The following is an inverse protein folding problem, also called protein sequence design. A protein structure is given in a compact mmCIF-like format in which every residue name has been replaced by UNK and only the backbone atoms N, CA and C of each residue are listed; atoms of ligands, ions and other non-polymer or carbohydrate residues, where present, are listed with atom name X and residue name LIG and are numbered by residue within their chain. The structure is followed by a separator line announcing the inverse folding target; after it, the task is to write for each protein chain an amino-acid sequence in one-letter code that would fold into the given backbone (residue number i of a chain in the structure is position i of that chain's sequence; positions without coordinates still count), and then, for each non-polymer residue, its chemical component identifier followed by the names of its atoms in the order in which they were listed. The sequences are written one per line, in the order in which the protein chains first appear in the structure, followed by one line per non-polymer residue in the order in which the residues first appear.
data_IF_266759494062
#
_entry.id   IF_266759494062
#
_cell.length_a   1.000
_cell.length_b   1.000
_cell.length_c   1.000
_cell.angle_alpha   90.00
_cell.angle_beta   90.00
_cell.angle_gamma   90.00
#
_symmetry.space_group_name_H-M   'P 1'
#
loop_
_entity.id
_entity.type
_entity.pdbx_description
1 polymer ?
#
# COMPACT_ATOMS: atom_id res chain seq x y z
N UNK A 1 13.35 -11.29 2.60
CA UNK A 1 12.69 -12.27 1.41
C UNK A 1 12.84 -11.32 0.15
N UNK A 2 13.64 -12.29 -0.56
CA UNK A 2 13.73 -11.61 -1.79
C UNK A 2 12.12 -12.51 -2.99
N UNK A 3 11.07 -12.05 -3.44
CA UNK A 3 10.74 -12.86 -3.83
C UNK A 3 10.14 -12.16 -5.61
N UNK A 4 10.09 -12.83 -6.46
CA UNK A 4 9.56 -12.60 -7.72
C UNK A 4 7.32 -12.83 -7.61
N UNK A 5 7.30 -11.26 -7.98
CA UNK A 5 5.69 -11.37 -7.94
C UNK A 5 5.81 -10.72 -9.45
N UNK A 6 4.65 -11.32 -9.87
CA UNK A 6 3.82 -10.96 -11.62
C UNK A 6 2.71 -10.29 -10.79
N UNK A 7 2.32 -9.33 -11.57
CA UNK A 7 1.25 -8.58 -12.06
C UNK A 7 -0.17 -9.13 -12.49
N UNK A 8 -0.77 -8.68 -13.03
CA UNK A 8 -2.38 -8.93 -13.62
C UNK A 8 -2.50 -9.45 -14.93
N UNK A 9 -1.55 -8.33 -15.44
CA UNK A 9 -1.30 -7.86 -17.08
C UNK A 9 0.17 -8.81 -16.85
N UNK A 10 0.99 -9.10 -16.63
CA UNK A 10 2.40 -10.20 -16.64
C UNK A 10 3.52 -9.01 -16.02
N UNK A 11 3.23 -8.26 -15.76
CA UNK A 11 4.16 -6.87 -15.27
C UNK A 11 5.17 -7.69 -13.79
N UNK A 12 6.08 -7.77 -14.58
CA UNK A 12 7.34 -8.60 -13.39
C UNK A 12 8.26 -7.94 -12.30
N UNK A 13 7.97 -8.20 -11.05
CA UNK A 13 8.11 -7.28 -10.10
C UNK A 13 9.29 -8.10 -8.84
N UNK A 14 10.01 -7.52 -8.32
CA UNK A 14 11.12 -8.10 -7.12
C UNK A 14 10.51 -7.20 -6.08
N UNK A 15 9.97 -8.42 -5.09
CA UNK A 15 9.85 -7.97 -3.62
C UNK A 15 10.75 -8.07 -2.55
N UNK A 16 11.30 -6.75 -2.33
CA UNK A 16 12.74 -6.96 -1.02
C UNK A 16 11.17 -6.92 0.41
N UNK A 17 10.96 -8.21 0.69
CA UNK A 17 10.24 -8.52 2.17
C UNK A 17 10.79 -8.62 3.30
N UNK A 18 10.61 -7.12 3.74
CA UNK A 18 10.60 -7.48 5.91
C UNK A 18 9.98 -8.34 6.57
N UNK A 19 10.56 -8.42 7.98
CA UNK A 19 9.66 -9.46 8.58
C UNK A 19 7.92 -9.00 9.10
N UNK A 20 7.42 -10.09 9.12
CA UNK A 20 5.71 -9.71 9.23
C UNK A 20 5.95 -9.11 10.39
N UNK A 21 4.75 -8.90 11.08
CA UNK A 21 3.91 -8.41 12.27
C UNK A 21 3.40 -9.02 12.53
N UNK A 22 2.79 -9.44 13.53
CA UNK A 22 1.59 -10.58 14.32
C UNK A 22 1.45 -9.73 15.40
N UNK A 23 0.48 -8.89 15.53
CA UNK A 23 -0.40 -8.35 17.20
C UNK A 23 -0.64 -9.56 17.80
N UNK A 24 -0.66 -11.09 17.48
CA UNK A 24 -1.85 -11.75 18.19
C UNK A 24 -0.75 -12.32 19.30
N UNK A 25 1.02 -12.22 18.88
CA UNK A 25 2.16 -12.85 19.19
C UNK A 25 1.66 -14.71 19.90
N UNK A 26 1.90 -15.08 21.09
CA UNK A 26 1.89 -16.13 21.14
C UNK A 26 0.30 -16.48 21.10
N UNK A 27 -0.54 -15.94 21.38
CA UNK A 27 -2.19 -16.29 21.08
C UNK A 27 -2.91 -16.37 19.19
N UNK A 28 -3.59 -17.40 19.54
CA UNK A 28 -3.73 -17.63 18.16
C UNK A 28 -4.99 -16.82 17.84
N UNK A 29 -5.06 -16.14 16.60
CA UNK A 29 -6.28 -15.24 16.26
C UNK A 29 -7.66 -16.04 16.10
N UNK A 30 -8.61 -15.33 16.90
CA UNK A 30 -10.00 -16.48 16.60
C UNK A 30 -10.95 -16.50 15.43
N UNK A 31 -10.50 -15.67 14.80
CA UNK A 31 -11.15 -15.88 13.45
C UNK A 31 -10.22 -15.79 12.18
N UNK A 32 -10.23 -16.51 11.33
CA UNK A 32 -8.95 -17.20 10.21
C UNK A 32 -9.79 -16.94 8.99
N UNK A 33 -9.50 -16.12 7.84
CA UNK A 33 -9.43 -16.37 6.52
C UNK A 33 -8.38 -16.57 5.83
N UNK A 34 -7.57 -17.99 5.82
CA UNK A 34 -5.92 -17.87 5.31
C UNK A 34 -6.25 -19.00 4.16
N UNK A 35 -5.11 -19.00 3.53
CA UNK A 35 -4.42 -19.48 2.12
C UNK A 35 -5.74 -19.72 1.05
N UNK A 36 -6.18 -18.76 0.69
CA UNK A 36 -7.63 -19.01 -0.41
C UNK A 36 -7.25 -18.00 -1.12
N UNK A 37 -8.09 -18.44 -2.39
CA UNK A 37 -8.69 -17.92 -3.64
C UNK A 37 -9.83 -17.74 -3.87
N UNK A 38 -10.74 -16.35 -3.61
CA UNK A 38 -11.94 -15.82 -3.79
C UNK A 38 -12.22 -15.11 -5.38
N UNK A 39 -13.56 -15.62 -5.40
CA UNK A 39 -14.14 -15.20 -6.78
C UNK A 39 -13.66 -16.00 -7.72
N UNK A 40 -14.00 -15.63 -9.22
CA UNK A 40 -14.82 -14.58 -9.70
C UNK A 40 -15.94 -14.42 -9.14
N UNK A 41 -16.60 -13.57 -8.36
CA UNK A 41 -18.25 -13.79 -7.91
C UNK A 41 -18.74 -11.83 -7.85
N UNK A 42 -18.79 -11.30 -8.65
CA UNK A 42 -19.55 -9.76 -8.89
C UNK A 42 -20.79 -9.74 -7.85
N UNK A 43 -20.32 -8.62 -7.73
CA UNK A 43 -21.69 -7.67 -6.65
C UNK A 43 -21.77 -8.34 -5.28
N UNK A 44 -20.37 -9.30 -4.87
CA UNK A 44 -20.23 -10.12 -3.63
C UNK A 44 -19.23 -9.42 -2.72
N UNK A 45 -19.23 -9.93 -1.60
CA UNK A 45 -18.79 -8.80 -0.68
C UNK A 45 -17.97 -10.29 0.42
N UNK A 46 -16.67 -10.58 0.91
CA UNK A 46 -16.14 -11.04 1.79
C UNK A 46 -16.21 -9.99 3.21
N UNK A 47 -17.52 -10.55 4.00
CA UNK A 47 -17.65 -10.11 5.07
C UNK A 47 -17.20 -11.05 6.63
N UNK A 48 -16.22 -10.46 7.18
CA UNK A 48 -16.22 -11.03 8.90
C UNK A 48 -16.92 -9.70 9.63
N UNK A 49 -17.31 -10.79 10.31
CA UNK A 49 -18.05 -9.30 11.45
C UNK A 49 -18.04 -10.15 12.28
N UNK A 50 -17.64 -9.29 13.66
CA UNK A 50 -17.95 -9.54 15.19
C UNK A 50 -16.75 -9.34 15.77
N UNK A 51 -16.42 -9.38 16.99
CA UNK A 51 -15.36 -8.81 17.72
C UNK A 51 -14.59 -9.34 18.62
N UNK A 52 -14.13 -10.70 17.62
CA UNK A 52 -13.27 -11.45 17.66
C UNK A 52 -12.33 -11.33 17.28
N UNK A 53 -10.65 -11.18 17.43
CA UNK A 53 -9.49 -10.84 17.04
C UNK A 53 -9.69 -11.71 15.55
N UNK A 54 -8.95 -11.35 14.27
CA UNK A 54 -9.45 -11.83 13.10
C UNK A 54 -7.71 -11.70 12.19
N UNK A 55 -7.49 -12.35 12.08
CA UNK A 55 -6.45 -12.88 10.78
C UNK A 55 -6.88 -12.88 9.58
N UNK A 56 -6.42 -11.92 8.17
CA UNK A 56 -6.36 -12.32 6.91
C UNK A 56 -5.25 -12.66 6.43
N UNK A 57 -5.20 -13.62 5.86
CA UNK A 57 -3.44 -14.36 5.29
C UNK A 57 -3.25 -14.88 4.28
N UNK A 58 -2.50 -14.39 3.11
CA UNK A 58 -2.31 -15.43 2.01
C UNK A 58 -3.53 -15.24 1.03
N UNK A 59 -4.65 -14.22 0.89
CA UNK A 59 -5.87 -14.80 0.56
C UNK A 59 -5.91 -13.34 -0.80
N UNK A 60 -5.73 -13.96 -2.13
CA UNK A 60 -6.26 -13.55 -3.51
C UNK A 60 -7.82 -13.46 -3.68
N UNK A 61 -7.94 -12.37 -4.25
CA UNK A 61 -9.55 -12.61 -4.55
C UNK A 61 -9.49 -11.26 -5.71
N UNK A 62 -10.48 -11.90 -6.91
CA UNK A 62 -10.67 -11.47 -8.28
C UNK A 62 -12.02 -11.28 -8.45
N UNK A 63 -12.52 -10.01 -9.22
CA UNK A 63 -13.67 -9.82 -9.80
C UNK A 63 -14.52 -9.93 -8.48
N UNK A 64 -14.86 -9.11 -7.55
CA UNK A 64 -15.57 -8.61 -6.18
C UNK A 64 -15.90 -7.37 -6.28
N UNK A 65 -17.25 -7.04 -5.58
CA UNK A 65 -17.60 -5.59 -5.05
C UNK A 65 -16.41 -5.14 -4.17
N UNK A 66 -16.64 -5.89 -2.72
CA UNK A 66 -15.83 -5.88 -1.92
C UNK A 66 -15.00 -7.02 -1.74
N UNK A 67 -13.71 -6.86 -1.74
CA UNK A 67 -12.31 -7.93 -1.89
C UNK A 67 -12.73 -8.33 -0.45
N UNK A 68 -12.71 -7.84 0.65
CA UNK A 68 -12.85 -7.69 2.54
C UNK A 68 -13.89 -6.33 2.50
N UNK A 69 -14.48 -7.22 3.87
CA UNK A 69 -15.07 -6.30 4.32
C UNK A 69 -15.09 -6.24 6.13
N UNK A 70 -14.69 -5.86 6.52
CA UNK A 70 -14.52 -5.87 7.93
C UNK A 70 -15.58 -5.14 9.05
N UNK A 71 -16.49 -6.23 9.95
CA UNK A 71 -17.33 -5.26 10.79
C UNK A 71 -17.40 -5.84 12.11
N UNK A 72 -17.02 -4.83 12.96
CA UNK A 72 -16.59 -5.06 14.65
C UNK A 72 -16.25 -6.01 14.70
N UNK A 73 -14.91 -6.06 14.11
CA UNK A 73 -13.95 -6.84 14.36
C UNK A 73 -12.83 -5.98 15.47
N UNK A 74 -12.16 -7.02 16.87
CA UNK A 74 -11.54 -6.89 17.43
C UNK A 74 -9.91 -6.16 16.70
N UNK A 75 -9.29 -6.74 17.36
CA UNK A 75 -7.49 -6.87 16.56
C UNK A 75 -7.64 -7.37 15.46
N UNK A 76 -7.31 -6.39 14.43
CA UNK A 76 -7.50 -7.58 12.77
C UNK A 76 -5.63 -7.41 12.67
N UNK A 77 -4.89 -8.48 11.22
CA UNK A 77 -4.10 -8.15 10.99
C UNK A 77 -4.68 -9.03 9.46
N UNK A 78 -3.96 -8.43 8.83
CA UNK A 78 -4.04 -8.52 6.95
C UNK A 78 -3.03 -8.52 6.37
N UNK A 79 -2.60 -9.77 6.49
CA UNK A 79 -0.89 -9.98 5.23
C UNK A 79 -1.01 -10.84 4.32
N UNK A 80 -0.54 -10.63 3.53
CA UNK A 80 -0.38 -10.75 2.21
C UNK A 80 -1.46 -10.88 1.14
N UNK A 81 -2.67 -9.64 0.94
CA UNK A 81 -3.69 -10.17 0.47
C UNK A 81 -3.62 -9.51 -1.13
N UNK A 82 -4.04 -9.99 -1.72
CA UNK A 82 -4.19 -9.79 -3.10
C UNK A 82 -5.86 -8.96 -3.77
N UNK A 83 -5.48 -8.31 -4.27
CA UNK A 83 -7.47 -7.86 -4.71
C UNK A 83 -7.56 -7.50 -6.52
N UNK A 84 -7.84 -8.27 -7.04
CA UNK A 84 -7.79 -7.81 -8.61
C UNK A 84 -9.11 -7.97 -9.19
N UNK A 85 -9.53 -6.48 -9.88
CA UNK A 85 -10.43 -5.94 -10.53
C UNK A 85 -11.89 -5.79 -9.88
N UNK A 86 -12.14 -4.46 -9.86
CA UNK A 86 -13.70 -4.43 -9.19
C UNK A 86 -14.65 -5.13 -10.03
N UNK A 87 -15.35 -5.61 -9.42
CA UNK A 87 -16.71 -6.26 -10.04
C UNK A 87 -17.97 -5.70 -9.34
N UNK A 88 -19.24 -4.48 -9.52
CA UNK A 88 -19.82 -4.17 -8.32
C UNK A 88 -21.00 -5.22 -8.52
N UNK A 89 -21.50 -5.82 -9.58
CA UNK A 89 -22.68 -6.50 -9.71
C UNK A 89 -23.82 -5.60 -10.50
N UNK A 90 -23.24 -4.16 -11.20
CA UNK A 90 -24.19 -2.94 -10.84
C UNK A 90 -24.01 -2.31 -9.73
N UNK A 91 -23.59 -2.12 -8.97
CA UNK A 91 -23.15 -1.48 -8.14
C UNK A 91 -21.92 -0.74 -8.54
N UNK A 92 -21.89 0.97 -7.82
CA UNK A 92 -20.78 1.68 -8.19
C UNK A 92 -19.77 1.84 -6.82
N UNK A 93 -20.31 1.20 -5.96
CA UNK A 93 -19.41 1.46 -4.93
C UNK A 93 -18.72 -0.31 -4.67
N UNK A 94 -17.43 0.46 -4.09
CA UNK A 94 -16.49 -1.14 -3.54
C UNK A 94 -15.39 -0.92 -3.09
N UNK A 95 -14.33 -1.47 -3.11
CA UNK A 95 -13.16 -1.37 -2.36
C UNK A 95 -12.50 -2.92 -2.76
N UNK A 96 -10.63 -3.09 -2.11
CA UNK A 96 -10.03 -4.11 -2.13
C UNK A 96 -9.96 -4.26 -0.17
N UNK A 97 -10.05 -3.27 0.38
CA UNK A 97 -10.71 -3.45 2.04
C UNK A 97 -11.57 -2.57 2.20
N UNK A 98 -12.92 -2.73 3.28
CA UNK A 98 -13.79 -2.10 3.80
C UNK A 98 -13.82 -2.13 5.43
N UNK A 99 -13.53 -1.29 6.24
CA UNK A 99 -13.49 -1.43 7.28
C UNK A 99 -14.66 -0.45 7.97
N UNK A 100 -15.28 -1.18 8.81
CA UNK A 100 -16.61 -0.34 9.63
C UNK A 100 -17.96 -0.48 8.85
N UNK A 101 -17.61 -1.05 7.77
CA UNK A 101 -19.40 -0.75 7.17
C UNK A 101 -20.21 -1.05 7.40
N UNK A 102 -21.56 -0.15 7.08
CA UNK A 102 -22.94 -0.56 7.47
C UNK A 102 -22.73 0.14 9.25
N UNK A 103 -22.24 1.02 9.98
CA UNK A 103 -22.14 1.75 11.15
C UNK A 103 -21.56 0.65 12.25
N UNK A 104 -20.39 -0.41 11.71
CA UNK A 104 -20.21 -1.77 12.55
C UNK A 104 -18.36 -1.42 12.61
N UNK A 105 -18.29 0.09 13.18
CA UNK A 105 -16.97 0.18 13.53
C UNK A 105 -15.93 -1.07 14.04
N UNK A 106 -14.97 -1.59 13.18
CA UNK A 106 -13.97 -2.57 14.01
C UNK A 106 -13.02 -1.60 14.90
N UNK A 107 -13.37 -2.21 15.91
CA UNK A 107 -12.93 -1.62 17.21
C UNK A 107 -11.43 -1.72 18.12
N UNK A 108 -11.27 -3.02 17.70
CA UNK A 108 -9.65 -2.68 17.59
C UNK A 108 -8.89 -2.01 16.80
N UNK A 109 -7.71 -2.36 17.12
CA UNK A 109 -6.31 -1.71 16.08
C UNK A 109 -6.11 -2.89 14.61
N UNK A 110 -5.88 -2.25 13.81
CA UNK A 110 -5.72 -2.50 12.41
C UNK A 110 -4.36 -2.86 11.98
N UNK A 111 -3.59 -3.74 11.40
CA UNK A 111 -2.34 -3.92 10.85
C UNK A 111 -2.71 -4.93 9.43
N UNK A 112 -2.26 -3.93 8.40
CA UNK A 112 -2.58 -3.96 7.03
C UNK A 112 -1.10 -3.96 6.33
N UNK A 113 -0.33 -5.09 5.95
CA UNK A 113 0.78 -5.61 5.19
C UNK A 113 1.04 -6.04 4.02
N UNK A 114 1.86 -5.40 3.11
CA UNK A 114 2.04 -6.89 1.92
C UNK A 114 0.91 -6.56 1.36
N UNK A 115 0.49 -6.15 1.01
CA UNK A 115 -1.33 -6.06 0.58
C UNK A 115 -0.97 -5.57 -0.89
N UNK A 116 -1.23 -6.19 -2.03
CA UNK A 116 -1.49 -5.71 -3.46
C UNK A 116 -2.30 -5.28 -4.37
N UNK A 117 -3.09 -4.43 -4.53
CA UNK A 117 -5.07 -4.29 -5.18
C UNK A 117 -4.82 -3.19 -6.19
N UNK A 118 -5.22 -3.77 -7.09
CA UNK A 118 -5.65 -3.46 -8.80
C UNK A 118 -6.44 -3.44 -9.12
N UNK A 119 -7.98 -1.93 -8.71
CA UNK A 119 -9.07 -2.04 -8.66
C UNK A 119 -9.46 -1.96 -10.66
N UNK A 120 -8.49 -2.01 -11.12
CA UNK A 120 -8.65 -2.11 -12.72
C UNK A 120 -9.82 -1.14 -13.31
N UNK A 121 -10.14 -0.05 -12.33
CA UNK A 121 -10.72 1.45 -12.66
C UNK A 121 -9.73 2.49 -13.17
N UNK A 122 -10.83 2.96 -13.99
CA UNK A 122 -10.41 4.53 -14.32
C UNK A 122 -11.05 5.24 -13.22
N UNK A 123 -9.97 6.46 -12.76
CA UNK A 123 -10.94 7.42 -11.61
C UNK A 123 -11.98 7.97 -12.32
N UNK A 124 -12.37 8.04 -11.43
CA UNK A 124 -14.03 8.86 -11.97
C UNK A 124 -14.26 10.24 -10.94
N UNK A 125 -14.16 10.78 -11.35
CA UNK A 125 -14.67 12.42 -10.71
C UNK A 125 -16.28 12.43 -10.87
N UNK A 126 -16.66 12.03 -11.20
CA UNK A 126 -18.22 12.44 -11.64
C UNK A 126 -19.05 11.25 -10.82
N UNK A 127 -18.69 10.34 -9.61
CA UNK A 127 -19.01 9.17 -9.37
C UNK A 127 -20.20 8.44 -10.10
N UNK A 128 -20.21 8.50 -11.20
CA UNK A 128 -21.39 7.90 -11.89
C UNK A 128 -21.27 6.09 -12.37
N UNK A 129 -19.84 6.05 -12.37
CA UNK A 129 -19.45 4.76 -12.93
C UNK A 129 -18.83 4.51 -11.66
N UNK A 130 -18.06 4.47 -11.33
CA UNK A 130 -16.95 4.35 -10.15
C UNK A 130 -16.63 5.13 -8.86
N UNK A 131 -16.83 4.36 -7.58
CA UNK A 131 -16.86 5.27 -6.34
C UNK A 131 -16.25 3.67 -5.54
N UNK A 132 -15.47 3.10 -5.69
CA UNK A 132 -14.61 2.25 -5.25
C UNK A 132 -12.74 2.76 -4.43
N UNK A 133 -12.78 1.89 -3.72
CA UNK A 133 -11.04 2.70 -2.71
C UNK A 133 -10.25 0.97 -2.75
N UNK A 134 -8.94 1.36 -2.61
CA UNK A 134 -8.08 0.19 -1.95
C UNK A 134 -8.74 0.52 -0.94
N UNK A 135 -8.33 1.22 0.08
CA UNK A 135 -8.79 1.42 1.53
C UNK A 135 -9.92 1.83 2.30
N UNK A 136 -11.22 1.70 2.26
CA UNK A 136 -12.08 2.60 2.89
C UNK A 136 -12.42 2.15 4.29
N UNK A 137 -12.42 2.99 5.63
CA UNK A 137 -12.42 3.28 6.58
C UNK A 137 -13.37 4.51 7.34
N UNK A 138 -14.90 3.30 7.46
CA UNK A 138 -15.64 4.20 7.91
C UNK A 138 -15.20 4.64 9.32
N UNK A 139 -16.23 5.74 10.09
CA UNK A 139 -16.27 6.31 11.18
C UNK A 139 -15.81 5.19 12.43
N UNK A 140 -15.21 5.73 13.74
CA UNK A 140 -15.14 5.38 14.90
C UNK A 140 -14.10 3.71 14.77
N UNK A 141 -13.66 3.61 13.48
CA UNK A 141 -12.01 2.53 13.71
C UNK A 141 -11.52 2.89 14.58
N UNK A 142 -11.31 1.57 14.95
CA UNK A 142 -9.60 1.85 15.85
C UNK A 142 -8.40 2.20 14.96
N UNK A 143 -7.29 2.30 15.12
CA UNK A 143 -6.27 3.17 14.72
C UNK A 143 -5.40 1.91 13.89
N UNK A 144 -5.18 2.42 12.69
CA UNK A 144 -5.20 1.58 11.65
C UNK A 144 -3.54 1.85 10.70
N UNK A 145 -3.13 0.72 10.39
CA UNK A 145 -1.70 0.67 10.48
C UNK A 145 -1.20 -0.36 9.38
N UNK A 146 -0.80 0.69 8.40
CA UNK A 146 -0.50 0.37 6.89
C UNK A 146 0.77 -0.38 6.57
N UNK A 147 1.44 -0.98 6.10
CA UNK A 147 2.69 -0.89 5.63
C UNK A 147 3.54 -1.98 4.45
N UNK A 148 3.93 -1.55 3.11
CA UNK A 148 4.03 -2.20 2.28
C UNK A 148 2.91 -2.38 1.14
N UNK A 149 2.30 -1.63 1.31
CA UNK A 149 1.23 -1.61 0.27
C UNK A 149 1.07 -1.07 -1.27
N UNK A 150 0.82 -1.45 -2.31
CA UNK A 150 -0.01 -1.65 -3.33
C UNK A 150 -1.49 -0.91 -3.70
N UNK A 151 -1.66 0.14 -4.34
CA UNK A 151 -3.16 0.12 -4.49
C UNK A 151 -3.68 1.13 -5.77
N UNK A 152 -3.78 0.62 -6.61
CA UNK A 152 -4.14 1.25 -7.75
C UNK A 152 -5.11 1.11 -8.44
N UNK A 153 -5.17 2.05 -9.41
CA UNK A 153 -5.92 2.21 -10.66
C UNK A 153 -7.52 2.11 -9.88
N UNK A 154 -8.32 2.49 -8.81
CA UNK A 154 -9.76 2.93 -8.14
C UNK A 154 -10.05 3.93 -8.44
N UNK A 155 -11.73 4.11 -8.55
CA UNK A 155 -12.32 4.90 -8.72
C UNK A 155 -12.54 6.46 -8.31
N UNK A 156 -12.60 5.83 -6.94
CA UNK A 156 -12.25 6.91 -5.52
C UNK A 156 -10.84 7.31 -5.45
N UNK A 157 -10.57 6.40 -4.31
CA UNK A 157 -9.20 6.77 -3.33
C UNK A 157 -8.18 5.82 -3.94
N UNK A 158 -7.16 6.17 -3.29
CA UNK A 158 -6.34 4.67 -2.74
C UNK A 158 -6.66 4.76 -1.05
N UNK A 159 -6.67 5.58 -0.48
CA UNK A 159 -7.33 5.95 1.06
C UNK A 159 -8.31 6.80 1.10
N UNK A 160 -9.43 6.19 1.83
CA UNK A 160 -10.65 7.13 2.25
C UNK A 160 -11.06 6.86 3.78
N UNK A 161 -10.63 7.67 4.89
CA UNK A 161 -10.97 7.71 6.06
C UNK A 161 -11.80 8.63 6.52
N UNK A 162 -12.84 8.18 7.26
CA UNK A 162 -13.44 9.04 8.47
C UNK A 162 -13.35 8.67 9.97
N UNK A 163 -12.01 7.71 10.08
CA UNK A 163 -11.66 7.45 11.09
C UNK A 163 -10.64 8.29 11.47
N UNK A 164 -9.87 8.24 12.91
CA UNK A 164 -9.11 9.77 13.35
C UNK A 164 -7.69 9.40 13.30
N UNK A 165 -7.47 8.21 13.11
CA UNK A 165 -6.22 7.35 13.18
C UNK A 165 -5.43 6.39 12.10
N UNK A 166 -4.79 7.08 10.60
CA UNK A 166 -4.33 6.38 9.71
C UNK A 166 -2.91 6.88 9.66
N UNK A 167 -1.99 5.50 9.80
CA UNK A 167 -0.81 5.24 9.75
C UNK A 167 -0.22 4.25 8.44
N UNK A 168 0.24 5.40 7.69
CA UNK A 168 1.05 4.70 6.67
C UNK A 168 2.20 4.58 6.49
N UNK A 169 3.11 3.55 6.16
CA UNK A 169 4.38 3.12 5.76
C UNK A 169 4.84 2.54 4.80
N UNK A 170 5.90 2.86 3.67
CA UNK A 170 6.29 2.19 2.43
C UNK A 170 5.40 1.61 1.47
N UNK A 171 4.00 3.33 1.25
CA UNK A 171 3.08 2.28 0.17
C UNK A 171 3.37 2.98 -0.84
N UNK A 172 2.96 2.29 -2.23
CA UNK A 172 2.53 2.90 -3.33
C UNK A 172 1.47 3.00 -3.69
N UNK A 173 0.57 4.39 -3.95
CA UNK A 173 -0.64 4.53 -4.01
C UNK A 173 -0.78 5.21 -5.10
N UNK A 174 -1.75 4.54 -6.76
CA UNK A 174 -1.49 5.33 -7.85
C UNK A 174 -3.13 5.08 -8.58
N UNK A 175 -3.21 5.86 -9.14
CA UNK A 175 -4.26 5.59 -10.43
C UNK A 175 -5.61 5.56 -9.61
N UNK A 176 -5.85 6.92 -8.73
CA UNK A 176 -7.40 7.18 -8.20
C UNK A 176 -8.12 8.77 -8.08
N UNK A 177 -8.84 8.95 -8.16
CA UNK A 177 -9.34 10.28 -8.11
C UNK A 177 -8.37 10.72 -7.24
N UNK A 178 -8.67 10.33 -5.46
CA UNK A 178 -8.43 11.32 -4.89
C UNK A 178 -7.06 10.63 -4.20
N UNK A 179 -6.23 10.50 -4.53
CA UNK A 179 -5.26 9.64 -3.80
C UNK A 179 -5.66 9.20 -1.85
N UNK A 180 -5.03 9.90 -1.76
CA UNK A 180 -5.92 9.96 -0.04
C UNK A 180 -6.73 11.27 0.23
N UNK A 181 -7.63 10.67 0.94
CA UNK A 181 -8.91 11.77 1.48
C UNK A 181 -9.07 11.12 2.80
N UNK A 182 -8.81 12.37 3.35
CA UNK A 182 -9.37 12.64 4.83
C UNK A 182 -10.37 13.39 5.54
N UNK A 183 -11.18 12.83 5.75
CA UNK A 183 -12.56 13.77 5.88
C UNK A 183 -12.47 14.69 7.35
N UNK A 184 -13.28 15.39 7.58
CA UNK A 184 -13.47 16.27 9.07
C UNK A 184 -13.20 15.72 10.32
N UNK A 185 -11.65 15.94 10.47
CA UNK A 185 -11.47 15.72 11.88
C UNK A 185 -10.46 14.40 12.15
N UNK A 186 -9.79 14.35 10.88
CA UNK A 186 -9.05 12.98 10.33
C UNK A 186 -7.91 13.08 10.22
N UNK A 187 -6.83 12.64 11.31
CA UNK A 187 -5.42 12.54 10.41
C UNK A 187 -4.98 11.90 9.71
N UNK A 188 -4.50 11.60 8.22
CA UNK A 188 -3.70 10.72 8.01
C UNK A 188 -1.91 11.01 8.08
N UNK A 189 -1.01 9.73 8.52
CA UNK A 189 0.17 10.24 8.42
C UNK A 189 1.22 9.10 7.38
N UNK A 190 1.77 9.79 6.70
CA UNK A 190 2.19 9.28 5.40
C UNK A 190 4.03 9.31 5.71
N UNK A 191 4.60 7.78 5.70
CA UNK A 191 5.98 8.09 5.65
C UNK A 191 6.47 6.98 4.75
N UNK A 192 7.75 7.19 3.81
CA UNK A 192 8.32 6.46 3.18
C UNK A 192 7.45 6.23 2.03
N UNK A 193 6.85 6.93 1.34
CA UNK A 193 5.24 6.14 0.20
C UNK A 193 5.82 7.24 -1.02
N UNK A 194 4.82 7.00 -2.28
CA UNK A 194 4.83 7.44 -3.13
C UNK A 194 3.20 7.45 -3.51
N UNK A 195 2.99 8.88 -4.00
CA UNK A 195 1.36 9.22 -3.73
C UNK A 195 1.54 9.54 -5.71
N UNK A 196 0.93 8.97 -5.97
CA UNK A 196 1.16 9.27 -7.82
C UNK A 196 -0.39 8.85 -8.01
N UNK A 197 -1.19 10.34 -8.38
CA UNK A 197 -2.36 10.97 -8.98
C UNK A 197 -2.09 10.93 -10.12
N UNK A 198 -2.84 10.11 -11.46
CA UNK A 198 -3.15 10.65 -13.02
C UNK A 198 -3.17 12.18 -13.20
N UNK A 199 -3.82 12.59 -13.98
CA UNK A 199 -3.70 13.64 -14.88
C UNK A 199 -5.06 14.12 -13.57
N UNK A 200 -4.78 15.35 -13.83
CA UNK A 200 -6.40 16.52 -13.36
C UNK A 200 -6.98 15.73 -12.04
N UNK A 201 -6.45 14.83 -11.36
CA UNK A 201 -6.65 14.11 -10.15
C UNK A 201 -5.79 14.56 -9.12
N UNK A 202 -6.78 14.83 -7.65
CA UNK A 202 -6.01 15.13 -6.71
C UNK A 202 -4.88 14.19 -5.61
N UNK A 203 -4.14 14.72 -5.18
CA UNK A 203 -3.07 13.56 -4.87
C UNK A 203 -3.39 13.83 -3.12
N UNK A 204 -4.11 14.78 -2.73
CA UNK A 204 -4.72 14.66 -1.68
C UNK A 204 -6.07 15.74 -1.41
N UNK A 205 -7.61 15.08 -1.03
CA UNK A 205 -8.31 15.46 -0.90
C UNK A 205 -8.68 16.00 1.17
N UNK A 206 -9.11 17.17 1.14
CA UNK A 206 -9.43 17.28 2.82
C UNK A 206 -11.03 17.68 2.57
N UNK A 207 -11.74 17.18 3.65
CA UNK A 207 -12.77 16.70 3.91
C UNK A 207 -13.64 18.27 4.73
N UNK A 208 -12.77 18.57 5.50
CA UNK A 208 -12.92 20.04 6.58
C UNK A 208 -11.52 20.43 7.67
N UNK A 209 -11.92 21.61 7.78
CA UNK A 209 -10.57 22.76 8.36
C UNK A 209 -9.86 22.01 9.19
N UNK A 210 -10.10 20.97 9.83
CA UNK A 210 -9.78 20.38 10.89
C UNK A 210 -9.04 18.51 9.95
N UNK A 211 -9.38 18.31 8.83
CA UNK A 211 -8.91 17.12 8.31
C UNK A 211 -7.33 17.80 7.78
N UNK A 212 -6.68 16.86 8.38
CA UNK A 212 -5.15 16.45 8.41
C UNK A 212 -4.18 15.51 7.80
N UNK A 213 -3.54 15.37 6.59
CA UNK A 213 -2.03 14.87 6.39
C UNK A 213 -0.72 15.35 6.98
N UNK A 214 -0.02 14.24 7.52
CA UNK A 214 1.30 14.36 7.72
C UNK A 214 2.28 13.66 7.25
N UNK A 215 3.42 13.93 6.50
CA UNK A 215 4.10 13.46 5.65
C UNK A 215 5.59 13.28 5.97
N UNK A 216 6.13 12.32 6.18
CA UNK A 216 7.82 12.48 6.12
C UNK A 216 8.46 11.38 5.13
N UNK A 217 9.35 12.16 3.99
CA UNK A 217 10.08 11.17 3.59
C UNK A 217 8.92 10.23 2.10
N UNK A 218 7.88 11.22 1.48
CA UNK A 218 6.94 11.20 0.78
C UNK A 218 7.54 11.61 -1.02
N UNK A 219 7.43 10.88 -1.83
CA UNK A 219 7.27 11.50 -3.12
C UNK A 219 5.71 11.49 -3.83
N UNK A 220 5.76 12.71 -3.72
CA UNK A 220 4.28 13.42 -4.52
C UNK A 220 4.53 13.53 -6.45
N UNK A 221 3.99 12.76 -6.89
CA UNK A 221 3.72 12.39 -8.21
C UNK A 221 2.32 12.57 -8.98
N UNK A 222 2.56 13.17 -10.04
CA UNK A 222 1.38 13.24 -11.19
C UNK A 222 1.60 12.32 -12.22
N UNK A 223 1.15 11.35 -12.69
CA UNK A 223 1.53 10.35 -13.98
C UNK A 223 2.31 9.86 -14.75
N UNK A 224 3.37 9.94 -13.14
CA UNK A 224 5.11 9.02 -13.39
C UNK A 224 4.56 7.83 -13.46
N UNK A 225 5.49 7.05 -14.33
CA UNK A 225 5.14 5.63 -15.53
C UNK A 225 6.18 4.82 -14.16
N UNK A 226 7.56 5.98 -13.52
CA UNK A 226 8.09 5.06 -12.77
C UNK A 226 8.69 6.14 -11.82
N UNK A 227 7.86 6.38 -11.08
CA UNK A 227 7.96 7.49 -9.78
C UNK A 227 9.57 7.39 -9.19
N UNK A 228 9.89 8.34 -9.16
CA UNK A 228 11.30 8.21 -8.62
C UNK A 228 11.73 10.14 -7.79
N UNK A 229 12.58 9.97 -7.21
CA UNK A 229 13.19 11.66 -6.50
C UNK A 229 13.64 12.26 -8.31
N UNK A 230 14.05 11.52 -9.44
CA UNK A 230 14.52 12.36 -10.29
C UNK A 230 13.63 12.40 -11.56
N UNK A 231 12.36 12.15 -10.93
CA UNK A 231 10.79 11.86 -12.99
C UNK A 231 10.41 13.60 -11.90
N UNK A 232 10.59 14.19 -13.35
CA UNK A 232 9.99 15.43 -13.38
C UNK A 232 8.56 15.61 -12.88
N UNK A 233 7.89 14.51 -13.04
CA UNK A 233 6.33 14.73 -12.59
C UNK A 233 6.36 14.30 -10.90
N UNK A 234 7.96 14.06 -10.25
CA UNK A 234 7.87 13.99 -8.86
C UNK A 234 7.90 15.07 -7.98
N UNK A 235 7.53 15.48 -7.24
CA UNK A 235 8.00 16.52 -6.08
C UNK A 235 8.06 15.82 -4.63
N UNK A 236 8.67 16.84 -3.61
CA UNK A 236 8.83 16.02 -2.30
C UNK A 236 7.74 17.22 -1.55
N UNK A 237 6.76 18.01 -2.32
CA UNK A 237 5.56 18.23 -1.59
C UNK A 237 4.68 18.20 -2.72
N UNK A 238 3.08 18.55 -1.85
CA UNK A 238 2.16 18.05 -2.57
C UNK A 238 1.86 19.26 -3.89
N UNK A 239 1.27 19.44 -4.82
CA UNK A 239 0.53 20.16 -5.19
C UNK A 239 -0.71 20.12 -6.31
N UNK A 240 -1.22 18.93 -6.51
CA UNK A 240 -2.18 18.71 -6.58
C UNK A 240 -3.50 18.43 -5.63
N UNK A 241 -4.12 19.31 -4.90
CA UNK A 241 -4.75 19.23 -3.92
C UNK A 241 -5.76 19.80 -4.02
N UNK A 242 -7.08 19.33 -3.53
CA UNK A 242 -8.31 19.38 -3.47
C UNK A 242 -9.24 19.82 -1.99
N UNK A 243 -9.39 20.69 -1.71
CA UNK A 243 -10.81 20.34 -0.58
C UNK A 243 -12.01 20.70 -0.75
N UNK A 244 -13.11 19.99 -0.06
CA UNK A 244 -14.34 19.97 -0.96
C UNK A 244 -14.91 21.03 -0.27
N UNK A 245 -14.63 21.88 0.72
CA UNK A 245 -15.03 23.64 0.53
C UNK A 245 -13.91 24.31 1.73
N UNK A 246 -12.97 24.01 1.01
CA UNK A 246 -11.78 24.83 1.23
C UNK A 246 -11.19 25.60 -0.09
N UNK A 247 -10.56 26.46 0.23
CA UNK A 247 -9.49 26.94 -1.02
C UNK A 247 -7.98 26.02 -1.17
N UNK A 248 -7.34 25.82 -1.95
CA UNK A 248 -6.26 25.50 -1.87
C UNK A 248 -5.14 25.47 -0.86
N UNK A 249 -5.00 27.04 -0.61
CA UNK A 249 -4.00 27.49 -0.09
C UNK A 249 -4.71 26.84 1.61
N UNK A 250 -6.01 26.76 2.13
CA UNK A 250 -6.77 26.52 3.18
C UNK A 250 -6.17 25.08 3.33
N UNK A 251 -6.26 24.16 2.52
CA UNK A 251 -6.27 22.87 2.25
C UNK A 251 -4.85 22.46 2.32
N UNK A 252 -3.42 22.71 1.27
CA UNK A 252 -2.71 22.71 1.41
C UNK A 252 -1.85 23.42 2.41
N UNK A 253 -1.92 24.01 3.34
CA UNK A 253 -1.56 24.43 4.75
C UNK A 253 -1.71 23.42 5.75
N UNK A 254 -3.02 22.01 5.93
CA UNK A 254 -2.97 21.19 6.25
C UNK A 254 -2.40 20.05 5.59
N UNK A 255 -1.62 19.84 4.82
CA UNK A 255 -0.46 18.77 3.76
C UNK A 255 0.32 19.29 4.88
N UNK A 256 1.01 18.91 6.14
CA UNK A 256 2.01 19.09 6.64
C UNK A 256 3.47 17.95 6.79
N UNK A 257 4.61 18.46 5.82
CA UNK A 257 6.03 17.91 6.03
C UNK A 257 6.42 17.86 7.30
N UNK A 258 6.83 16.53 7.73
CA UNK A 258 7.94 16.59 8.79
C UNK A 258 9.09 16.44 8.83
N UNK A 259 10.23 16.59 10.05
CA UNK A 259 11.47 16.58 9.96
C UNK A 259 11.77 15.28 9.86
N UNK A 260 11.35 14.43 11.02
CA UNK A 260 11.99 12.69 11.03
C UNK A 260 10.08 12.42 10.67
N UNK A 261 10.96 11.03 11.13
CA UNK A 261 9.57 9.88 10.89
C UNK A 261 8.82 10.22 12.38
N UNK A 262 7.15 10.56 12.20
CA UNK A 262 6.29 10.67 13.06
C UNK A 262 5.54 9.34 13.71
N UNK A 263 5.48 8.29 12.79
CA UNK A 263 4.81 7.35 13.35
C UNK A 263 5.45 6.61 14.86
N UNK A 264 4.40 6.44 15.13
CA UNK A 264 3.84 5.75 16.95
C UNK A 264 5.23 4.64 16.76
N UNK A 265 5.59 4.44 17.90
CA UNK A 265 6.28 3.28 18.63
C UNK A 265 5.39 1.37 18.36
N UNK A 266 4.83 1.65 17.28
CA UNK A 266 4.36 0.00 17.39
C UNK A 266 5.88 -0.85 16.62
N UNK A 267 6.15 -1.37 17.84
CA UNK A 267 7.75 -2.34 17.65
C UNK A 267 6.95 -3.50 17.89
N UNK A 268 6.99 -4.47 16.45
CA UNK A 268 8.30 -4.61 15.40
C UNK A 268 7.18 -3.48 14.07
N UNK A 269 5.88 -3.43 13.86
CA UNK A 269 5.32 -3.04 12.53
C UNK A 269 6.04 -2.24 11.79
N UNK A 270 6.09 -0.77 12.32
CA UNK A 270 7.23 0.26 11.88
C UNK A 270 8.91 0.04 12.09
N UNK A 271 8.95 -1.17 12.15
CA UNK A 271 10.23 -0.99 12.46
C UNK A 271 11.38 -0.57 11.14
N UNK A 272 11.51 0.29 10.90
CA UNK A 272 12.95 -0.06 9.85
C UNK A 272 13.56 1.78 9.78
N UNK A 273 14.83 1.46 10.24
CA UNK A 273 15.34 2.67 10.37
C UNK A 273 16.87 2.60 9.12
N UNK A 274 16.26 1.89 8.05
CA UNK A 274 17.14 1.28 7.28
C UNK A 274 17.07 2.86 6.31
N UNK A 275 18.43 3.24 5.61
CA UNK A 275 18.43 4.10 4.38
C UNK A 275 18.70 3.49 3.23
N UNK A 276 19.16 2.49 2.73
CA UNK A 276 19.24 2.21 1.76
C UNK A 276 19.06 0.28 1.35
N UNK A 277 18.03 -0.17 0.36
CA UNK A 277 18.14 -1.57 0.16
C UNK A 277 18.89 -1.46 -1.52
N UNK A 278 19.63 -2.64 -1.51
CA UNK A 278 20.89 -2.56 -2.32
C UNK A 278 20.35 -4.19 -2.85
N UNK A 279 19.72 -4.31 -3.94
CA UNK A 279 19.88 -5.37 -4.88
C UNK A 279 20.53 -5.67 -6.12
N UNK A 280 21.34 -6.79 -5.82
CA UNK A 280 22.10 -7.29 -7.10
C UNK A 280 21.54 -8.70 -7.24
N UNK A 281 21.87 -9.04 -8.78
CA UNK A 281 21.08 -10.02 -9.63
C UNK A 281 23.00 -11.08 -9.60
N UNK A 282 22.95 -12.42 -10.19
CA UNK A 282 24.08 -12.74 -10.63
C UNK A 282 22.92 -13.57 -11.94
N UNK A 283 23.40 -13.57 -13.09
CA UNK A 283 22.88 -14.50 -13.81
C UNK A 283 23.76 -15.88 -14.48
N UNK A 284 23.37 -16.99 -14.26
CA UNK A 284 24.16 -18.32 -14.46
C UNK A 284 25.06 -18.62 -13.99
N UNK A 285 25.41 -18.20 -12.41
CA UNK A 285 26.27 -18.51 -11.60
C UNK A 285 27.70 -17.71 -12.15
N UNK A 286 27.15 -16.34 -12.56
CA UNK A 286 28.27 -15.21 -13.22
C UNK A 286 28.70 -14.27 -11.68
N UNK A 287 29.37 -13.19 -12.32
CA UNK A 287 29.74 -11.85 -11.54
C UNK A 287 28.11 -11.32 -10.93
N UNK A 288 28.60 -11.03 -9.41
CA UNK A 288 27.38 -9.89 -8.91
C UNK A 288 26.89 -8.91 -9.36
N UNK A 289 25.80 -7.98 -10.13
CA UNK A 289 26.20 -7.12 -10.78
C UNK A 289 24.24 -6.28 -9.91
N UNK A 290 24.58 -5.15 -9.43
CA UNK A 290 23.85 -4.60 -8.78
C UNK A 290 22.48 -4.09 -9.23
N UNK A 291 21.19 -3.61 -9.12
CA UNK A 291 20.47 -3.35 -9.96
C UNK A 291 20.16 -2.07 -9.26
N UNK A 292 20.05 -0.97 -10.47
CA UNK A 292 19.11 0.37 -10.31
C UNK A 292 17.65 0.70 -10.04
N UNK A 293 17.61 0.84 -8.87
CA UNK A 293 15.99 0.60 -8.77
C UNK A 293 16.17 2.44 -7.85
N UNK A 294 14.88 2.86 -8.53
CA UNK A 294 14.36 4.25 -8.50
C UNK A 294 14.24 4.62 -7.03
N UNK A 295 13.53 3.94 -5.91
CA UNK A 295 13.35 4.20 -4.82
C UNK A 295 14.10 3.29 -3.74
N UNK A 296 14.94 2.96 -4.07
CA UNK A 296 15.86 2.03 -3.12
C UNK A 296 16.45 2.58 -2.05
N UNK A 297 16.49 4.01 -2.01
CA UNK A 297 17.32 4.97 -1.12
C UNK A 297 18.65 4.66 -1.41
N UNK A 298 19.28 6.00 -0.04
CA UNK A 298 20.54 5.69 -0.51
C UNK A 298 21.76 6.50 0.77
N UNK A 299 22.91 6.56 1.08
CA UNK A 299 23.07 6.85 1.95
C UNK A 299 22.84 8.04 3.01
N UNK A 300 22.32 8.03 4.10
CA UNK A 300 21.33 8.93 4.86
C UNK A 300 20.00 9.42 4.10
N UNK A 301 19.31 8.91 2.98
CA UNK A 301 18.43 8.77 2.27
C UNK A 301 17.65 7.54 2.64
N UNK A 302 16.41 7.33 3.18
CA UNK A 302 15.53 6.25 3.53
C UNK A 302 14.87 5.27 1.84
N UNK A 303 14.97 4.63 1.47
CA UNK A 303 13.81 3.74 0.97
C UNK A 303 12.28 5.12 0.94
N UNK A 304 11.91 5.33 -0.08
CA UNK A 304 10.43 5.62 -0.73
C UNK A 304 9.45 4.40 -1.57
N UNK A 305 8.19 4.13 -1.10
CA UNK A 305 7.63 3.38 -1.65
C UNK A 305 6.99 2.28 -1.42
N UNK A 306 6.49 1.18 -1.73
CA UNK A 306 6.24 0.16 -1.34
C UNK A 306 7.84 -0.37 -1.80
N UNK A 307 8.39 -1.48 -1.00
CA UNK A 307 9.55 -2.49 -1.47
C UNK A 307 9.46 -3.34 -3.06
N UNK A 308 8.58 -2.86 -3.51
CA UNK A 308 8.32 -3.76 -4.86
C UNK A 308 8.91 -3.05 -5.86
N UNK A 309 9.73 -3.63 -6.95
CA UNK A 309 10.77 -3.19 -7.81
C UNK A 309 10.30 -3.64 -9.29
N UNK A 310 10.01 -2.54 -10.15
CA UNK A 310 9.94 -3.33 -11.69
C UNK A 310 11.72 -3.82 -11.64
N UNK A 311 11.19 -5.49 -12.43
CA UNK A 311 12.50 -6.08 -12.87
C UNK A 311 13.21 -5.63 -13.94
N UNK A 312 14.09 -4.51 -14.24
CA UNK A 312 14.77 -4.41 -15.51
C UNK A 312 15.04 -5.15 -16.37
N UNK A 313 15.11 -7.01 -16.52
CA UNK A 313 15.71 -8.22 -16.89
C UNK A 313 14.57 -9.12 -17.33
N UNK A 314 15.11 -9.57 -18.64
CA UNK A 314 14.09 -10.70 -19.06
C UNK A 314 14.53 -11.61 -18.59
N UNK A 315 13.46 -12.32 -17.48
CA UNK A 315 13.54 -13.60 -16.68
C UNK A 315 14.01 -14.87 -17.62
N UNK A 316 12.97 -14.84 -18.99
CA UNK A 316 13.63 -15.75 -19.79
C UNK A 316 14.93 -16.57 -20.00
N UNK A 317 15.75 -15.43 -19.84
CA UNK A 317 16.87 -15.50 -20.76
C UNK A 317 18.13 -16.20 -20.06
N UNK A 318 18.08 -16.70 -18.88
CA UNK A 318 18.71 -17.65 -18.05
C UNK A 318 18.27 -17.95 -16.70
N UNK A 319 18.96 -18.72 -15.63
CA UNK A 319 18.87 -18.31 -14.49
C UNK A 319 19.25 -17.24 -13.12
N UNK A 320 18.70 -16.45 -12.82
CA UNK A 320 18.58 -15.86 -11.51
C UNK A 320 19.04 -15.91 -10.21
N UNK A 321 20.20 -15.34 -10.00
CA UNK A 321 20.25 -15.36 -8.33
C UNK A 321 20.38 -14.07 -7.80
N UNK A 322 19.39 -13.52 -7.02
CA UNK A 322 18.93 -12.33 -6.25
C UNK A 322 19.65 -12.18 -4.99
N UNK A 323 19.95 -11.11 -4.45
CA UNK A 323 20.01 -11.14 -3.23
C UNK A 323 19.74 -9.39 -3.05
N UNK A 324 19.60 -9.50 -2.01
CA UNK A 324 19.05 -7.53 -1.03
C UNK A 324 19.93 -7.81 0.06
N UNK A 325 20.38 -6.70 0.34
CA UNK A 325 21.37 -6.17 1.61
C UNK A 325 20.27 -4.60 2.17
N UNK A 326 19.64 -5.13 3.06
CA UNK A 326 19.68 -3.59 3.81
C UNK A 326 20.42 -3.14 4.82
N UNK A 327 20.50 -1.82 4.17
CA UNK A 327 21.85 -1.03 4.91
C UNK A 327 21.05 0.17 5.64
N UNK A 328 22.08 0.61 6.36
CA UNK A 328 22.16 2.08 7.94
C UNK A 328 23.27 2.75 7.50
N UNK A 329 23.39 4.17 6.87
CA UNK A 329 24.71 4.61 6.90
C UNK A 329 25.95 3.63 6.41
N UNK A 330 25.21 3.04 5.42
CA UNK A 330 26.21 2.30 4.57
C UNK A 330 26.51 1.30 5.05
N UNK A 331 26.56 0.87 6.46
CA UNK A 331 26.66 -0.67 7.31
C UNK A 331 25.36 -1.65 6.62
N UNK A 332 25.63 -2.66 6.36
CA UNK A 332 24.80 -4.24 6.22
C UNK A 332 24.01 -4.43 7.84
N UNK A 333 22.69 -3.58 7.61
CA UNK A 333 22.03 -4.73 8.71
C UNK A 333 20.94 -5.24 8.67
N UNK A 334 21.03 -5.60 7.50
CA UNK A 334 20.28 -7.25 7.13
C UNK A 334 20.45 -7.57 5.91
N UNK A 335 20.32 -8.79 5.56
CA UNK A 335 20.70 -9.67 3.89
C UNK A 335 19.24 -10.67 3.64
N UNK A 336 18.88 -10.55 2.57
CA UNK A 336 18.21 -12.09 2.64
C UNK A 336 18.61 -12.29 0.58
N UNK A 337 18.44 -13.52 0.50
CA UNK A 337 19.13 -14.26 -0.69
C UNK A 337 17.73 -14.88 -1.21
N UNK A 338 17.44 -15.14 -2.87
CA UNK A 338 16.58 -16.14 -3.28
C UNK A 338 17.18 -16.43 -4.79
N UNK A 339 17.20 -17.94 -5.12
CA UNK A 339 17.53 -17.61 -6.63
C UNK A 339 16.09 -18.27 -7.22
N UNK A 340 15.93 -17.68 -8.38
CA UNK A 340 14.76 -17.42 -9.12
C UNK A 340 15.04 -18.06 -10.17
N UNK A 341 14.18 -19.27 -11.05
CA UNK A 341 14.67 -19.46 -12.23
C UNK A 341 13.78 -19.22 -13.48
N UNK A 342 13.94 -19.34 -14.64
CA UNK A 342 13.47 -19.17 -15.75
C UNK A 342 12.28 -18.83 -15.82
N UNK A 343 11.41 -19.40 -14.99
CA UNK A 343 9.95 -19.30 -15.01
C UNK A 343 9.43 -18.38 -13.61
N UNK A 344 10.66 -17.83 -13.03
CA UNK A 344 9.78 -16.30 -11.65
C UNK A 344 9.86 -17.62 -10.59
N UNK A 345 10.11 -18.73 -11.11
CA UNK A 345 9.89 -19.40 -9.19
C UNK A 345 10.75 -19.48 -8.68
N UNK A 346 10.94 -19.24 -7.50
CA UNK A 346 11.82 -19.47 -6.28
C UNK A 346 12.34 -20.92 -6.27
N UNK A 347 13.54 -21.00 -6.14
CA UNK A 347 14.11 -22.47 -6.17
C UNK A 347 15.13 -22.62 -5.47
N UNK A 348 15.38 -22.61 -4.05
CA UNK A 348 16.06 -22.55 -2.86
C UNK A 348 16.81 -21.93 -2.49
#
# INVERSE_FOLDING_TARGET
MVEIERDPDGSTFLRVTEQAYSPFGDTSPAKQLKDKTLGPAPGSNNVIEGDAPTLVSKVAVTNMKYGLTLQQSGTVSIEGYTYKSFAGGGSIYGGAIKLGDNDRPVGGPTYIQRVFADGMQTPDATYKVSNNDFLGVEEDSGPIYVRGVTGRNFGDAGIDTKSSQVYVMNATLEGAHRILRAWPGVEITVVNSIINAPPDHAQAWLGGPDATIRYYNTLWCQNAKQPSAKDPNCRTAPWAIEGEDLTFTVAAARIIPLSSNPLPDQNPFFQTKIDQIVVEYSKDGGGWTALQLPNAGGPGSAPVGDTRYAVPLDLNDGTYRFRASLRRNGAQVGATSSIIDENGQTIS
#
